data_IF_309703785220
#
_entry.id   IF_309703785220
#
_cell.length_a   1.000
_cell.length_b   1.000
_cell.length_c   1.000
_cell.angle_alpha   90.00
_cell.angle_beta   90.00
_cell.angle_gamma   90.00
#
_symmetry.space_group_name_H-M   'P 1'
#
loop_
_entity.id
_entity.type
_entity.pdbx_description
1 polymer ?
#
# COMPACT_ATOMS: atom_id res chain seq x y z
N UNK A 1 9.37 -2.10 35.13
CA UNK A 1 7.91 -1.79 34.49
C UNK A 1 8.24 -0.23 33.65
N UNK A 2 9.12 0.29 33.93
CA UNK A 2 9.61 1.85 33.06
C UNK A 2 10.02 0.80 32.09
N UNK A 3 11.17 -0.03 32.24
CA UNK A 3 12.10 0.07 31.20
C UNK A 3 11.20 -0.81 29.66
N UNK A 4 10.64 -1.93 30.03
CA UNK A 4 9.15 -2.27 29.42
C UNK A 4 8.32 -1.32 28.54
N UNK A 5 8.41 -0.69 29.27
CA UNK A 5 7.33 0.74 29.10
C UNK A 5 8.22 1.67 27.47
N UNK A 6 8.96 2.24 27.85
CA UNK A 6 10.19 2.83 26.94
C UNK A 6 10.28 1.94 26.46
N UNK A 7 11.17 0.61 25.83
CA UNK A 7 11.41 -0.25 24.87
C UNK A 7 9.73 -0.07 23.80
N UNK A 8 8.86 -0.46 25.02
CA UNK A 8 7.65 -0.19 24.10
C UNK A 8 7.02 0.95 22.95
N UNK A 9 7.58 1.56 23.50
CA UNK A 9 6.87 3.19 23.20
C UNK A 9 8.17 3.23 21.59
N UNK A 10 9.57 2.83 21.79
CA UNK A 10 10.57 2.90 21.31
C UNK A 10 10.59 2.17 20.42
N UNK A 11 9.76 0.76 20.14
CA UNK A 11 9.86 0.41 19.27
C UNK A 11 8.70 0.46 18.01
N UNK A 12 7.52 0.74 19.04
CA UNK A 12 6.61 1.31 17.90
C UNK A 12 6.63 3.22 17.00
N UNK A 13 7.52 3.84 17.49
CA UNK A 13 8.37 5.19 17.10
C UNK A 13 8.75 4.25 15.58
N UNK A 14 10.02 3.46 15.60
CA UNK A 14 10.35 2.52 15.02
C UNK A 14 9.84 2.08 13.19
N UNK A 15 8.72 1.94 14.02
CA UNK A 15 8.06 1.34 13.03
C UNK A 15 6.97 2.31 12.17
N UNK A 16 6.84 2.76 12.63
CA UNK A 16 6.08 4.16 12.01
C UNK A 16 6.17 4.21 10.81
N UNK A 17 8.02 4.58 10.61
CA UNK A 17 8.36 5.08 9.39
C UNK A 17 8.38 4.14 8.32
N UNK A 18 8.22 2.75 8.54
CA UNK A 18 8.09 2.05 7.31
C UNK A 18 7.12 2.19 6.90
N UNK A 19 5.75 2.80 7.33
CA UNK A 19 4.80 2.60 6.92
C UNK A 19 4.02 3.44 5.62
N UNK A 20 5.04 3.56 4.65
CA UNK A 20 4.81 4.51 3.50
C UNK A 20 4.06 3.66 2.61
N UNK A 21 2.60 4.45 2.36
CA UNK A 21 2.00 3.56 0.98
C UNK A 21 2.75 3.85 -0.18
N UNK A 22 2.81 2.39 -0.74
CA UNK A 22 3.11 2.20 -2.10
C UNK A 22 3.12 3.27 -3.23
N UNK A 23 3.06 3.18 -4.20
CA UNK A 23 2.58 4.07 -5.38
C UNK A 23 1.25 3.43 -5.81
N UNK A 24 1.08 1.80 -5.40
CA UNK A 24 0.00 1.36 -5.89
C UNK A 24 -1.44 1.68 -4.57
N UNK A 25 -1.00 1.69 -3.33
CA UNK A 25 -1.89 2.14 -2.51
C UNK A 25 -2.21 3.88 -2.79
N UNK A 26 -1.61 4.57 -3.24
CA UNK A 26 -1.79 6.30 -3.17
C UNK A 26 -2.86 6.42 -4.46
N UNK A 27 -2.52 5.13 -5.50
CA UNK A 27 -3.44 5.91 -6.57
C UNK A 27 -5.12 5.79 -6.19
N UNK A 28 -5.85 6.99 -6.57
CA UNK A 28 -7.13 6.84 -6.49
C UNK A 28 -8.12 7.01 -6.99
N UNK A 29 -7.61 6.73 -8.33
CA UNK A 29 -8.59 6.77 -9.78
C UNK A 29 -7.60 5.92 -10.64
N UNK A 30 -8.85 5.18 -11.61
CA UNK A 30 -8.27 4.38 -12.71
C UNK A 30 -6.92 5.34 -13.82
N UNK A 31 -5.52 4.30 -14.12
CA UNK A 31 -4.52 5.26 -14.87
C UNK A 31 -5.97 4.77 -16.45
N UNK A 32 -5.62 6.07 -16.92
CA UNK A 32 -6.02 6.33 -17.97
C UNK A 32 -5.83 5.15 -19.56
N UNK A 33 -6.55 4.43 -19.85
CA UNK A 33 -5.94 3.91 -21.03
C UNK A 33 -7.34 3.26 -21.32
N UNK A 34 -7.40 1.69 -22.07
CA UNK A 34 -7.51 1.10 -22.59
C UNK A 34 -7.99 -0.30 -21.69
N UNK A 35 -8.97 -0.92 -20.94
CA UNK A 35 -8.96 -2.15 -19.91
C UNK A 35 -8.14 -2.93 -20.47
N UNK A 36 -6.71 -3.33 -19.67
CA UNK A 36 -5.83 -4.12 -19.86
C UNK A 36 -5.32 -4.89 -18.90
N UNK A 37 -5.03 -5.98 -18.37
CA UNK A 37 -4.59 -7.02 -17.48
C UNK A 37 -3.02 -6.95 -17.87
N UNK A 38 -2.46 -6.40 -16.61
CA UNK A 38 -0.86 -6.85 -17.10
C UNK A 38 -0.65 -8.01 -16.34
N UNK A 39 0.38 -8.92 -16.34
CA UNK A 39 0.90 -9.77 -15.31
C UNK A 39 0.25 -11.03 -15.06
N UNK A 40 0.57 -11.39 -13.81
CA UNK A 40 -0.34 -12.79 -13.41
C UNK A 40 -1.14 -12.25 -11.97
N UNK A 41 -2.00 -13.02 -11.14
CA UNK A 41 -2.63 -12.32 -10.57
C UNK A 41 -2.29 -11.64 -9.11
N UNK A 42 -1.07 -12.61 -8.77
CA UNK A 42 -0.33 -12.40 -7.46
C UNK A 42 0.93 -11.31 -8.13
N UNK A 43 0.77 -10.84 -8.97
CA UNK A 43 2.34 -9.82 -9.65
C UNK A 43 2.01 -9.56 -11.04
N UNK A 44 1.14 -8.06 -10.90
CA UNK A 44 0.48 -7.81 -12.13
C UNK A 44 -0.42 -6.45 -11.74
N UNK A 45 -0.73 -5.72 -12.82
CA UNK A 45 -1.92 -4.51 -12.46
C UNK A 45 -2.79 -4.28 -13.42
N UNK A 46 -3.58 -3.10 -13.69
CA UNK A 46 -4.28 -3.24 -14.76
C UNK A 46 -4.47 -1.84 -14.70
N UNK A 47 -4.46 -1.29 -16.42
CA UNK A 47 -5.03 -0.17 -17.07
C UNK A 47 -6.51 -0.07 -17.44
N UNK A 48 -7.22 0.95 -17.14
CA UNK A 48 -8.26 1.11 -17.69
C UNK A 48 -9.42 0.54 -16.67
N UNK A 49 -9.19 0.54 -15.32
CA UNK A 49 -9.86 -0.39 -14.34
C UNK A 49 -11.30 -0.10 -14.69
N UNK A 50 -12.19 -0.22 -14.60
CA UNK A 50 -13.81 0.02 -14.30
C UNK A 50 -14.52 0.06 -13.22
N UNK A 51 -14.88 0.90 -12.71
CA UNK A 51 -15.99 0.46 -11.45
C UNK A 51 -16.87 -0.29 -11.75
N UNK A 52 -17.45 -1.34 -10.07
CA UNK A 52 -18.52 -2.40 -10.85
C UNK A 52 -19.29 -1.08 -10.67
N UNK A 53 -20.85 -1.65 -11.49
CA UNK A 53 -22.18 -0.79 -11.80
C UNK A 53 -23.11 -1.75 -10.80
#
# INVERSE_FOLDING_TARGET
MKLLKTLLVSSLAFTATALNATQWEKIKTPVQGKAQSIGGYSNGCIIGAQPLH
#
